data_IF_671739989371
#
_entry.id   IF_671739989371
#
_cell.length_a   1.000
_cell.length_b   1.000
_cell.length_c   1.000
_cell.angle_alpha   90.00
_cell.angle_beta   90.00
_cell.angle_gamma   90.00
#
_symmetry.space_group_name_H-M   'P 1'
#
loop_
_entity.id
_entity.type
_entity.pdbx_description
1 polymer ?
#
# COMPACT_ATOMS: atom_id res chain seq x y z
N UNK A 1 1.94 5.35 16.86
CA UNK A 1 1.34 5.32 15.70
C UNK A 1 1.06 4.50 14.40
N UNK A 2 -0.33 3.89 13.95
CA UNK A 2 0.09 3.00 13.28
C UNK A 2 0.08 3.63 11.79
N UNK A 3 -0.13 3.65 10.49
CA UNK A 3 0.15 4.01 9.19
C UNK A 3 -0.43 2.85 8.26
N UNK A 4 -1.64 3.02 7.56
CA UNK A 4 -1.36 1.70 6.47
C UNK A 4 -1.20 2.94 4.90
N UNK A 5 -0.32 2.43 4.91
CA UNK A 5 0.30 2.59 3.24
C UNK A 5 -0.06 1.56 2.06
N UNK A 6 -0.89 2.40 1.26
CA UNK A 6 -1.34 1.37 0.19
C UNK A 6 -0.98 2.03 -1.67
N UNK A 7 -0.40 1.35 -1.95
CA UNK A 7 0.23 1.78 -3.64
C UNK A 7 -0.59 1.52 -4.60
N UNK A 8 -0.60 2.12 -5.95
CA UNK A 8 -1.33 2.15 -6.72
C UNK A 8 -1.12 0.87 -7.37
N UNK A 9 -2.52 -0.04 -8.03
CA UNK A 9 -2.75 -0.85 -8.63
C UNK A 9 -3.66 -1.47 -9.94
N UNK A 10 -4.23 -0.69 -9.80
CA UNK A 10 -5.65 -0.80 -10.85
C UNK A 10 -6.72 -1.26 -10.33
N UNK A 11 -6.58 -2.42 -11.21
CA UNK A 11 -8.66 -3.69 -10.88
C UNK A 11 -7.47 -4.62 -9.64
N UNK A 12 -6.29 -4.63 -9.50
CA UNK A 12 -6.00 -5.13 -8.75
C UNK A 12 -5.88 -4.84 -6.90
N UNK A 13 -6.09 -3.51 -6.64
CA UNK A 13 -6.56 -3.07 -5.91
C UNK A 13 -7.78 -3.73 -4.62
N UNK A 14 -8.49 -4.51 -5.26
CA UNK A 14 -9.17 -5.72 -4.61
C UNK A 14 -8.75 -6.90 -3.80
N UNK A 15 -6.93 -6.70 -3.60
CA UNK A 15 -6.13 -7.46 -3.19
C UNK A 15 -5.75 -6.51 -1.70
N UNK A 16 -5.91 -5.67 -1.53
CA UNK A 16 -6.01 -4.59 -0.70
C UNK A 16 -6.55 -5.04 0.75
N UNK A 17 -7.96 -4.61 -0.42
CA UNK A 17 -9.33 -5.17 0.44
C UNK A 17 -8.95 -6.33 1.49
N UNK A 18 -8.81 -7.59 1.09
CA UNK A 18 -8.80 -8.95 1.39
C UNK A 18 -7.95 -8.52 2.98
N UNK A 19 -6.17 -7.93 2.30
CA UNK A 19 -5.49 -7.89 3.33
C UNK A 19 -5.72 -6.94 4.19
N UNK A 20 -6.79 -6.01 4.34
CA UNK A 20 -7.13 -5.02 5.36
C UNK A 20 -8.04 -5.76 6.16
N UNK A 21 -9.31 -6.77 5.87
CA UNK A 21 -10.08 -7.51 6.53
C UNK A 21 -9.22 -8.15 7.70
N UNK A 22 -8.14 -8.87 7.12
CA UNK A 22 -7.24 -9.62 7.75
C UNK A 22 -6.30 -9.40 9.05
N UNK A 23 -5.78 -7.76 8.67
CA UNK A 23 -4.98 -7.11 9.77
C UNK A 23 -6.04 -6.49 10.52
N UNK A 24 -7.41 -5.98 10.36
CA UNK A 24 -8.45 -5.03 11.40
C UNK A 24 -8.78 -6.35 11.60
N UNK A 25 -8.97 -7.91 11.23
CA UNK A 25 -9.49 -8.80 12.49
C UNK A 25 -8.62 -9.11 13.64
N UNK A 26 -7.43 -9.37 13.32
CA UNK A 26 -6.27 -9.52 14.37
C UNK A 26 -5.89 -8.30 14.79
N UNK A 27 -6.86 -6.90 14.67
CA UNK A 27 -6.81 -5.75 15.87
C UNK A 27 -5.51 -5.25 15.70
N UNK A 28 -5.17 -5.17 14.37
CA UNK A 28 -4.47 -4.19 13.53
C UNK A 28 -5.42 -3.05 12.94
N UNK A 29 -5.19 -1.76 13.89
CA UNK A 29 -6.13 -0.58 13.16
C UNK A 29 -5.38 0.49 12.75
N UNK A 30 -5.88 1.21 11.60
CA UNK A 30 -4.29 2.51 11.69
C UNK A 30 -5.43 3.74 11.85
N UNK A 31 -4.47 4.28 12.64
CA UNK A 31 -4.44 5.40 12.93
C UNK A 31 -4.69 6.69 12.08
N UNK A 32 -3.63 6.20 10.72
CA UNK A 32 -3.38 6.80 9.60
C UNK A 32 -3.60 6.16 8.19
N UNK A 33 -4.07 7.16 6.93
CA UNK A 33 -4.05 6.55 5.97
C UNK A 33 -3.22 7.22 5.18
N UNK A 34 -2.41 6.00 4.11
CA UNK A 34 -1.64 6.66 3.03
C UNK A 34 -1.96 6.22 1.39
N UNK A 35 -2.23 7.14 0.76
CA UNK A 35 -2.64 5.50 -0.19
C UNK A 35 -2.51 6.61 -2.20
N UNK A 36 -1.99 5.72 -2.89
CA UNK A 36 -1.59 6.10 -4.42
C UNK A 36 -3.02 5.53 -5.50
N UNK A 37 -3.60 6.07 -6.37
CA UNK A 37 -4.33 5.27 -7.31
C UNK A 37 -5.23 4.37 -6.41
N UNK A 38 -5.19 3.18 -7.20
CA UNK A 38 -6.14 2.06 -6.63
C UNK A 38 -6.02 2.17 -4.92
N UNK A 39 -4.63 2.19 -4.08
CA UNK A 39 -4.71 2.62 -2.89
C UNK A 39 -5.48 4.15 -2.43
N UNK A 40 -5.34 4.76 -3.10
CA UNK A 40 -6.41 6.08 -2.95
C UNK A 40 -7.59 5.96 -2.89
N UNK A 41 -8.15 5.18 -3.86
CA UNK A 41 -9.59 4.51 -3.16
C UNK A 41 -9.73 4.19 -2.31
N UNK A 42 -9.05 3.02 -1.77
CA UNK A 42 -9.15 2.11 -0.97
C UNK A 42 -8.82 2.89 0.53
N UNK A 43 -7.75 3.84 0.80
CA UNK A 43 -7.91 4.37 1.89
C UNK A 43 -8.36 5.45 1.91
N UNK A 44 -9.18 6.05 0.81
CA UNK A 44 -10.42 7.01 1.33
C UNK A 44 -12.09 6.91 1.38
N UNK A 45 -12.27 5.29 1.04
CA UNK A 45 -13.66 4.81 1.61
C UNK A 45 -12.79 3.90 3.42
N UNK A 46 -11.75 3.36 3.37
CA UNK A 46 -11.47 3.16 4.93
C UNK A 46 -11.27 4.55 5.74
N UNK A 47 -11.05 5.47 5.18
CA UNK A 47 -10.74 6.96 6.66
C UNK A 47 -11.99 7.21 6.92
N UNK A 48 -13.33 7.30 5.65
CA UNK A 48 -14.85 7.07 6.71
C UNK A 48 -15.21 6.38 7.24
N UNK A 49 -14.31 4.98 7.43
CA UNK A 49 -14.56 4.16 8.12
C UNK A 49 -13.90 3.31 8.28
N UNK A 50 -13.29 3.38 9.34
CA UNK A 50 -12.12 2.82 9.85
C UNK A 50 -12.18 1.64 10.51
N UNK A 51 -13.07 0.88 10.63
CA UNK A 51 -13.34 -0.41 11.37
C UNK A 51 -13.56 -1.42 10.34
N UNK A 52 -13.45 -2.99 10.66
CA UNK A 52 -13.39 -3.95 9.85
C UNK A 52 -14.60 -4.20 9.21
N UNK A 53 -16.00 -3.56 9.39
CA UNK A 53 -16.96 -3.37 8.72
C UNK A 53 -17.30 -2.54 7.88
N UNK A 54 -15.85 -1.46 7.75
CA UNK A 54 -16.00 -0.46 6.41
C UNK A 54 -15.18 -1.37 5.29
N UNK A 55 -14.43 -1.93 5.81
CA UNK A 55 -13.18 -3.19 5.02
C UNK A 55 -13.86 -4.08 4.36
N UNK A 56 -15.37 -4.26 5.11
CA UNK A 56 -16.09 -5.64 4.52
C UNK A 56 -17.29 -4.95 3.42
N UNK A 57 -17.51 -3.63 3.53
CA UNK A 57 -18.55 -2.55 2.90
C UNK A 57 -17.39 -2.65 1.63
N UNK A 58 -16.33 -2.04 1.74
CA UNK A 58 -15.67 -1.73 0.71
C UNK A 58 -14.77 -2.97 -0.20
N UNK A 59 -15.19 -4.42 0.25
CA UNK A 59 -15.59 -5.26 -0.65
C UNK A 59 -16.44 -5.77 -1.11
N UNK A 60 -17.62 -5.11 -0.90
CA UNK A 60 -18.86 -5.09 -1.56
C UNK A 60 -18.81 -3.87 -2.66
N UNK A 61 -17.69 -2.70 -2.24
CA UNK A 61 -18.33 -1.81 -3.49
C UNK A 61 -16.94 -3.01 -4.37
N UNK A 62 -16.00 -3.33 -4.33
CA UNK A 62 -15.17 -3.68 -5.28
C UNK A 62 -15.55 -4.98 -6.34
N UNK A 63 -17.02 -5.92 -5.70
CA UNK A 63 -17.37 -6.73 -6.70
C UNK A 63 -18.76 -5.91 -7.38
N UNK A 64 -18.86 -4.73 -7.27
CA UNK A 64 -19.77 -4.28 -8.15
C UNK A 64 -18.76 -3.80 -9.10
N UNK A 65 -18.09 -3.06 -8.77
CA UNK A 65 -17.51 -2.48 -10.54
C UNK A 65 -17.04 -3.70 -11.38
N UNK A 66 -17.34 -2.64 -12.36
CA UNK A 66 -17.63 -3.34 -14.22
C UNK A 66 -16.13 -2.32 -14.80
N UNK A 67 -15.34 -3.09 -15.54
CA UNK A 67 -14.71 -2.16 -16.61
C UNK A 67 -15.52 -1.27 -16.99
N UNK A 68 -16.67 -1.57 -17.56
CA UNK A 68 -17.88 0.01 -18.03
C UNK A 68 -17.80 1.10 -17.24
N UNK A 69 -17.61 0.68 -15.83
CA UNK A 69 -17.39 2.15 -14.96
C UNK A 69 -16.69 2.86 -14.39
N UNK A 70 -15.04 2.37 -14.73
CA UNK A 70 -14.11 2.93 -14.86
C UNK A 70 -13.25 3.28 -16.23
N UNK A 71 -13.49 2.22 -17.25
CA UNK A 71 -12.88 2.62 -18.81
C UNK A 71 -14.43 2.11 -19.60
N UNK A 72 -14.58 3.53 -19.41
CA UNK A 72 -16.06 3.34 -21.32
C UNK A 72 -15.18 4.16 -22.03
N UNK A 73 -15.92 2.61 -23.06
CA UNK A 73 -15.31 2.65 -25.04
C UNK A 73 -14.72 1.53 -24.77
N UNK A 74 -14.74 0.91 -26.28
CA UNK A 74 -14.34 -0.40 -26.39
C UNK A 74 -13.19 0.12 -27.77
N UNK A 75 -12.39 -0.33 -28.52
CA UNK A 75 -11.02 0.11 -29.14
C UNK A 75 -11.37 0.76 -29.83
N UNK A 76 -12.24 0.85 -30.59
CA UNK A 76 -12.62 2.29 -31.61
C UNK A 76 -12.83 3.18 -30.96
N UNK A 77 -13.13 3.57 -29.93
CA UNK A 77 -13.16 4.72 -29.08
C UNK A 77 -12.20 5.41 -28.90
N UNK A 78 -10.92 3.80 -28.45
CA UNK A 78 -9.59 4.45 -28.29
C UNK A 78 -9.10 4.84 -29.51
N UNK A 79 -9.08 4.36 -30.41
CA UNK A 79 -8.42 4.50 -31.60
C UNK A 79 -8.84 5.73 -32.04
N UNK A 80 -10.19 6.09 -31.97
CA UNK A 80 -10.73 7.70 -32.60
C UNK A 80 -10.32 8.70 -31.09
N UNK A 81 -9.76 8.43 -30.37
CA UNK A 81 -8.81 9.71 -29.13
C UNK A 81 -7.89 9.58 -30.02
N UNK A 82 -7.01 8.54 -29.58
CA UNK A 82 -5.95 8.51 -30.88
C UNK A 82 -5.65 9.47 -32.48
N UNK A 83 -6.47 8.91 -33.14
CA UNK A 83 -6.48 10.03 -34.24
C UNK A 83 -6.96 11.68 -34.24
N UNK A 84 -7.95 11.97 -33.13
CA UNK A 84 -8.21 13.09 -32.97
C UNK A 84 -7.25 14.06 -31.92
N UNK A 85 -5.93 13.06 -31.99
CA UNK A 85 -4.88 13.73 -30.58
C UNK A 85 -5.75 14.52 -29.35
N UNK A 86 -6.90 13.75 -29.06
CA UNK A 86 -6.85 13.50 -27.74
C UNK A 86 -5.79 13.95 -26.43
N UNK A 87 -6.14 14.10 -25.11
CA UNK A 87 -5.02 14.26 -24.44
C UNK A 87 -5.21 13.11 -23.30
N UNK A 88 -6.47 11.75 -24.03
CA UNK A 88 -6.37 10.59 -22.83
C UNK A 88 -7.26 9.49 -23.96
N UNK A 89 -7.20 8.51 -23.73
CA UNK A 89 -7.37 7.00 -24.91
C UNK A 89 -8.90 6.95 -23.84
N UNK A 90 -9.75 7.36 -22.29
CA UNK A 90 -10.60 7.47 -22.12
C UNK A 90 -11.23 8.45 -21.14
N UNK A 91 -13.06 9.05 -21.01
CA UNK A 91 -13.02 9.83 -20.39
C UNK A 91 -13.08 9.20 -19.15
N UNK A 92 -13.05 10.09 -18.02
CA UNK A 92 -13.06 10.07 -16.63
C UNK A 92 -15.15 10.48 -15.90
N UNK A 93 -15.77 10.34 -16.91
CA UNK A 93 -17.13 10.40 -16.54
C UNK A 93 -17.60 9.73 -15.98
N UNK A 94 -17.81 8.40 -16.05
CA UNK A 94 -18.01 6.76 -15.20
C UNK A 94 -17.41 6.89 -13.50
N UNK A 95 -15.86 7.04 -13.80
CA UNK A 95 -15.27 7.03 -12.73
C UNK A 95 -15.65 8.09 -11.83
N UNK A 96 -16.11 9.49 -12.09
CA UNK A 96 -16.49 9.96 -11.59
C UNK A 96 -17.67 10.05 -10.96
N UNK A 97 -18.63 9.40 -11.95
CA UNK A 97 -19.97 9.28 -11.28
C UNK A 97 -20.40 7.79 -9.95
N UNK A 98 -19.37 7.16 -10.29
CA UNK A 98 -18.87 5.74 -9.59
C UNK A 98 -18.32 6.74 -8.24
N UNK A 99 -17.66 6.99 -8.06
CA UNK A 99 -17.11 7.60 -6.89
C UNK A 99 -18.17 8.21 -6.28
N UNK A 100 -18.75 9.81 -6.72
CA UNK A 100 -20.23 10.36 -6.14
C UNK A 100 -21.01 9.56 -5.81
N UNK A 101 -21.32 8.22 -6.36
CA UNK A 101 -22.36 7.59 -6.17
C UNK A 101 -22.17 6.85 -4.68
N UNK A 102 -21.05 6.27 -4.48
CA UNK A 102 -20.20 5.30 -3.46
C UNK A 102 -19.52 6.33 -2.18
N UNK A 103 -19.20 7.57 -2.53
CA UNK A 103 -18.87 8.38 -1.69
C UNK A 103 -20.08 8.37 -0.02
N UNK A 104 -19.45 8.13 1.19
CA UNK A 104 -20.61 7.70 1.76
C UNK A 104 -20.97 9.50 1.99
N UNK A 105 -22.44 9.45 2.46
CA UNK A 105 -22.99 10.93 2.88
C UNK A 105 -22.62 11.49 3.61
N UNK A 106 -22.06 12.78 3.57
CA UNK A 106 -21.86 13.84 4.64
C UNK A 106 -20.19 13.70 4.44
N UNK A 107 -19.44 13.17 3.84
CA UNK A 107 -18.27 13.13 3.10
C UNK A 107 -17.87 13.78 1.67
N UNK A 108 -17.08 15.30 2.04
CA UNK A 108 -16.83 15.65 1.12
C UNK A 108 -15.52 16.22 0.95
N UNK A 109 -15.12 15.99 2.27
CA UNK A 109 -13.74 17.54 2.14
C UNK A 109 -12.97 16.17 3.23
N UNK A 110 -11.36 16.21 3.07
CA UNK A 110 -10.82 15.21 4.27
C UNK A 110 -10.85 16.01 5.98
N UNK A 111 -11.42 16.96 5.84
CA UNK A 111 -11.94 17.39 7.26
C UNK A 111 -13.16 16.13 7.56
N UNK A 112 -14.00 15.55 7.02
CA UNK A 112 -14.79 14.72 7.28
C UNK A 112 -14.68 13.72 7.42
N UNK A 113 -13.31 13.23 7.02
CA UNK A 113 -12.44 11.82 7.65
C UNK A 113 -12.32 11.48 8.95
N UNK A 114 -12.80 10.30 9.50
CA UNK A 114 -12.28 10.04 10.79
C UNK A 114 -10.91 9.57 11.27
N UNK A 115 -10.34 9.80 11.08
CA UNK A 115 -8.73 9.81 10.87
C UNK A 115 -8.23 10.36 10.13
N UNK A 116 -6.79 10.80 10.03
CA UNK A 116 -5.96 10.80 8.67
C UNK A 116 -6.07 10.62 7.61
N UNK A 117 -5.99 10.79 6.35
CA UNK A 117 -5.85 10.70 5.12
C UNK A 117 -4.92 11.44 4.30
N UNK A 118 -3.87 10.63 3.46
CA UNK A 118 -3.35 11.84 2.78
C UNK A 118 -3.84 10.47 1.37
N UNK A 119 -3.34 11.47 0.09
CA UNK A 119 -3.67 11.07 -0.82
C UNK A 119 -2.70 11.55 -1.89
N UNK A 120 -1.74 10.55 -3.28
CA UNK A 120 -0.88 10.92 -3.76
C UNK A 120 -1.44 11.46 -5.05
N UNK A 121 -0.98 12.58 -5.75
CA UNK A 121 -0.85 12.85 -7.24
C UNK A 121 0.31 12.99 -7.96
N UNK A 122 0.21 13.16 -9.00
CA UNK A 122 1.82 13.76 -9.71
C UNK A 122 1.91 14.84 -10.60
N UNK A 123 2.15 16.23 -10.42
CA UNK A 123 2.06 17.52 -10.51
C UNK A 123 2.99 17.02 -12.54
N UNK A 124 2.16 17.11 -13.62
CA UNK A 124 2.82 16.53 -14.71
C UNK A 124 3.73 17.22 -15.13
N UNK A 125 3.80 18.47 -15.31
CA UNK A 125 4.72 19.42 -15.87
C UNK A 125 5.78 19.61 -14.98
N UNK A 126 6.14 19.29 -13.31
CA UNK A 126 7.25 19.69 -12.79
C UNK A 126 7.87 17.75 -12.32
N UNK A 127 6.76 16.86 -12.26
CA UNK A 127 7.37 15.49 -11.85
C UNK A 127 7.30 15.51 -10.55
N UNK A 128 6.90 16.48 -9.38
CA UNK A 128 6.74 16.43 -8.29
C UNK A 128 5.82 15.87 -7.71
N UNK A 129 5.75 15.46 -6.63
CA UNK A 129 4.43 14.78 -5.56
C UNK A 129 3.43 15.71 -5.32
N UNK A 130 2.69 15.67 -5.50
CA UNK A 130 1.46 16.40 -4.70
C UNK A 130 0.79 15.69 -3.91
N UNK A 131 0.48 16.12 -2.58
CA UNK A 131 0.22 15.63 -1.13
C UNK A 131 -1.49 16.54 -1.28
N UNK A 132 -2.32 15.86 -1.40
CA UNK A 132 -3.75 16.09 -0.58
C UNK A 132 -3.91 15.22 0.99
N UNK A 133 -4.12 16.38 1.42
CA UNK A 133 -4.91 16.14 2.95
C UNK A 133 -3.90 16.99 3.91
N UNK A 134 -3.13 17.72 3.62
CA UNK A 134 -2.77 18.58 4.18
C UNK A 134 -3.36 19.99 4.68
N UNK A 135 -4.39 20.23 3.53
CA UNK A 135 -5.78 20.97 3.53
C UNK A 135 -6.60 20.48 3.83
N UNK A 136 -7.42 20.42 5.07
CA UNK A 136 -8.74 19.78 5.48
C UNK A 136 -9.78 19.95 4.56
N UNK A 137 -9.67 21.67 4.26
CA UNK A 137 -10.86 21.81 3.07
C UNK A 137 -10.83 21.10 1.59
N UNK A 138 -9.88 20.34 1.32
CA UNK A 138 -9.89 19.70 -0.16
C UNK A 138 -10.61 18.62 -0.26
N UNK A 139 -11.04 18.31 -1.36
CA UNK A 139 -12.38 17.60 -1.79
C UNK A 139 -11.88 15.96 -2.07
N UNK A 140 -11.58 15.35 -1.22
CA UNK A 140 -11.12 13.85 -1.33
C UNK A 140 -12.11 13.19 -3.12
N UNK A 141 -13.38 13.16 -3.52
CA UNK A 141 -13.14 13.22 -4.98
C UNK A 141 -12.41 13.47 -5.74
N UNK A 142 -11.72 14.79 -5.43
CA UNK A 142 -10.76 15.42 -6.26
C UNK A 142 -9.49 15.17 -6.29
N UNK A 143 -8.95 14.69 -5.12
CA UNK A 143 -7.62 14.13 -4.58
C UNK A 143 -7.79 12.56 -5.41
N UNK A 144 -8.92 11.83 -5.31
CA UNK A 144 -9.33 10.72 -5.54
C UNK A 144 -8.52 10.73 -7.61
N UNK A 145 -9.48 11.38 -7.94
CA UNK A 145 -9.63 11.72 -9.46
C UNK A 145 -8.41 11.66 -9.76
N UNK A 146 -7.41 13.06 -9.37
CA UNK A 146 -6.06 13.15 -9.43
C UNK A 146 -5.31 11.74 -9.45
N UNK A 147 -5.09 11.35 -8.55
CA UNK A 147 -4.38 10.45 -7.65
C UNK A 147 -4.51 9.19 -9.04
N UNK A 148 -5.81 8.89 -9.63
CA UNK A 148 -5.95 7.83 -10.40
C UNK A 148 -6.57 8.27 -12.30
N UNK A 149 -5.35 9.20 -12.27
CA UNK A 149 -5.43 9.63 -13.50
C UNK A 149 -4.20 9.55 -14.60
N UNK A 150 -4.35 7.87 -14.26
CA UNK A 150 -3.04 7.02 -14.72
C UNK A 150 -2.85 7.76 -16.52
N UNK A 151 -1.95 8.50 -17.06
CA UNK A 151 -1.49 8.09 -18.16
C UNK A 151 -0.64 7.33 -19.07
N UNK A 152 -1.55 6.76 -20.11
CA UNK A 152 -2.48 7.58 -21.07
C UNK A 152 -3.35 7.66 -20.84
N UNK A 153 -4.27 6.87 -20.43
CA UNK A 153 -5.34 6.33 -19.70
C UNK A 153 -6.08 7.33 -19.64
N UNK A 154 -6.18 8.00 -18.78
CA UNK A 154 -6.85 9.28 -18.60
C UNK A 154 -6.70 10.53 -18.65
N UNK A 155 -7.24 11.75 -19.23
CA UNK A 155 -6.80 13.02 -19.29
C UNK A 155 -6.01 13.43 -17.89
N UNK A 156 -4.89 14.47 -17.88
CA UNK A 156 -4.68 14.93 -16.53
C UNK A 156 -5.57 15.82 -15.92
N UNK A 157 -5.87 15.41 -14.34
CA UNK A 157 -6.98 16.38 -13.74
C UNK A 157 -6.62 18.02 -13.57
N UNK A 158 -7.32 18.42 -13.61
CA UNK A 158 -6.92 20.27 -13.68
C UNK A 158 -7.57 20.40 -12.07
N UNK A 159 -6.18 20.49 -11.49
CA UNK A 159 -6.16 21.32 -9.87
C UNK A 159 -5.23 22.58 -9.35
N UNK A 160 -6.22 23.73 -8.85
CA UNK A 160 -5.72 24.91 -8.28
C UNK A 160 -4.04 25.29 -9.09
N UNK A 161 -4.58 25.33 -10.51
CA UNK A 161 -3.77 25.51 -11.84
C UNK A 161 -2.74 24.64 -12.02
N UNK A 162 -3.12 23.20 -11.48
CA UNK A 162 -1.85 21.90 -11.91
C UNK A 162 -2.64 21.20 -12.78
N UNK A 163 -1.68 20.55 -14.02
CA UNK A 163 -2.24 19.35 -14.04
C UNK A 163 -1.93 17.81 -13.33
N UNK A 164 -2.25 17.80 -12.38
CA UNK A 164 -2.01 16.58 -11.95
C UNK A 164 -2.58 15.15 -12.58
N UNK A 165 -1.69 13.98 -12.50
CA UNK A 165 -1.94 12.73 -13.16
C UNK A 165 -1.30 11.86 -11.42
N UNK A 166 -1.65 10.44 -11.92
CA UNK A 166 -1.80 9.48 -11.13
C UNK A 166 -0.43 9.62 -10.35
N UNK A 167 -0.75 9.16 -8.99
CA UNK A 167 0.53 9.44 -8.22
C UNK A 167 1.76 8.32 -8.29
N UNK A 168 1.43 7.35 -8.72
CA UNK A 168 2.44 5.95 -9.08
C UNK A 168 3.45 6.60 -10.19
N UNK A 169 3.24 7.71 -10.64
CA UNK A 169 4.16 8.17 -11.41
C UNK A 169 5.47 9.05 -10.96
N UNK A 170 5.32 9.73 -9.56
CA UNK A 170 5.78 9.91 -8.47
C UNK A 170 6.47 9.22 -7.62
N UNK A 171 4.74 8.74 -6.75
CA UNK A 171 4.68 8.01 -5.50
C UNK A 171 4.43 6.54 -5.09
N UNK A 172 4.41 5.39 -5.82
CA UNK A 172 3.42 4.63 -5.88
C UNK A 172 3.12 3.80 -4.43
N UNK A 173 3.80 3.81 -3.10
CA UNK A 173 4.15 3.34 -2.26
C UNK A 173 4.43 4.11 -1.34
N UNK A 174 4.05 5.35 -0.71
CA UNK A 174 4.40 6.33 -0.33
C UNK A 174 4.75 6.11 1.37
N UNK A 175 5.95 5.34 1.88
CA UNK A 175 5.70 4.96 3.26
C UNK A 175 6.94 6.39 3.79
N UNK A 176 7.24 7.08 2.71
CA UNK A 176 8.13 8.35 3.11
C UNK A 176 6.73 9.42 4.09
N UNK A 177 5.79 9.72 3.55
CA UNK A 177 4.79 10.33 3.83
C UNK A 177 4.40 10.02 4.93
N UNK A 178 3.89 8.57 5.41
CA UNK A 178 3.65 8.28 6.31
C UNK A 178 4.54 7.65 7.85
N UNK A 179 5.70 8.08 7.63
CA UNK A 179 7.19 8.45 8.27
C UNK A 179 7.09 9.95 8.65
N UNK A 180 7.26 10.75 7.71
CA UNK A 180 6.83 12.09 7.93
C UNK A 180 6.14 12.29 8.66
N UNK A 181 4.87 12.25 8.50
CA UNK A 181 3.59 12.51 9.51
C UNK A 181 3.50 11.78 10.75
N UNK A 182 4.86 10.92 11.17
CA UNK A 182 5.25 10.54 12.43
C UNK A 182 5.11 9.63 12.78
N UNK A 183 4.19 8.53 11.68
CA UNK A 183 4.15 6.94 12.13
C UNK A 183 5.71 6.07 12.60
N UNK A 184 5.42 5.70 13.78
CA UNK A 184 6.64 4.46 13.98
C UNK A 184 6.27 3.24 13.45
N UNK A 185 4.96 3.35 13.15
CA UNK A 185 4.64 1.41 12.98
C UNK A 185 3.65 2.15 11.59
N UNK A 186 4.39 1.36 9.96
CA UNK A 186 3.93 1.26 9.35
C UNK A 186 3.66 -0.11 8.53
N UNK A 187 2.14 -0.29 7.74
CA UNK A 187 1.63 -1.63 7.08
C UNK A 187 1.62 -0.79 5.76
N UNK A 188 2.57 -1.58 5.21
CA UNK A 188 2.98 -1.16 3.72
C UNK A 188 2.20 -2.25 3.07
N UNK A 189 0.82 -2.10 1.95
CA UNK A 189 0.02 -3.25 1.22
C UNK A 189 0.70 -3.02 -0.36
N UNK A 190 1.65 -3.42 -0.89
CA UNK A 190 1.95 -3.55 -1.83
C UNK A 190 1.51 -4.58 -3.11
N UNK A 191 0.75 -3.88 -4.16
CA UNK A 191 0.26 -4.64 -5.34
C UNK A 191 1.60 -4.14 -6.22
N UNK A 192 1.78 -5.99 -6.37
CA UNK A 192 2.94 -6.53 -7.29
C UNK A 192 2.22 -7.39 -8.46
N UNK A 193 2.40 -6.82 -9.86
CA UNK A 193 2.34 -7.52 -10.82
C UNK A 193 3.35 -8.68 -10.96
N UNK A 194 2.87 -9.85 -10.79
CA UNK A 194 3.63 -11.42 -11.57
C UNK A 194 3.03 -11.06 -12.81
N UNK A 195 3.78 -11.43 -13.52
CA UNK A 195 3.12 -11.49 -14.83
C UNK A 195 4.51 -12.31 -15.82
N UNK A 196 4.09 -13.25 -16.61
CA UNK A 196 5.24 -14.35 -17.42
C UNK A 196 5.57 -12.60 -18.78
N UNK A 197 6.88 -12.53 -18.57
CA UNK A 197 7.56 -11.91 -19.54
C UNK A 197 7.06 -12.76 -21.14
N UNK A 198 6.09 -12.35 -21.58
CA UNK A 198 5.78 -12.34 -22.97
C UNK A 198 7.18 -13.01 -23.59
N UNK A 199 7.30 -14.13 -24.23
CA UNK A 199 8.76 -14.04 -25.17
C UNK A 199 9.19 -13.52 -26.23
N UNK A 200 8.48 -12.48 -26.50
CA UNK A 200 8.75 -12.08 -27.61
C UNK A 200 8.72 -10.92 -28.71
N UNK A 201 7.20 -10.85 -28.22
CA UNK A 201 7.17 -9.55 -29.44
C UNK A 201 6.35 -8.04 -28.80
N UNK A 202 7.03 -7.11 -28.49
CA UNK A 202 6.74 -5.89 -27.36
C UNK A 202 6.11 -4.77 -28.81
N UNK A 203 5.03 -4.41 -28.40
CA UNK A 203 4.98 -3.11 -29.09
C UNK A 203 5.02 -1.63 -28.40
N UNK A 204 4.98 -0.54 -29.40
CA UNK A 204 5.56 0.22 -28.24
C UNK A 204 5.05 0.99 -27.02
N UNK A 205 3.75 0.57 -26.62
CA UNK A 205 3.04 1.06 -25.46
C UNK A 205 3.27 -0.74 -24.45
N UNK A 206 3.31 -1.40 -24.63
CA UNK A 206 4.02 -2.24 -23.57
C UNK A 206 5.48 -2.21 -23.21
N UNK A 207 6.67 -1.73 -24.19
CA UNK A 207 7.71 -1.05 -23.35
C UNK A 207 7.64 0.08 -22.59
N UNK A 208 6.99 0.97 -22.84
CA UNK A 208 6.25 2.37 -22.32
C UNK A 208 6.63 1.94 -21.36
N UNK A 209 5.13 1.03 -21.12
CA UNK A 209 4.19 0.47 -19.71
C UNK A 209 5.23 -0.26 -18.37
N UNK A 210 6.36 -0.85 -19.43
CA UNK A 210 6.86 -2.18 -18.63
C UNK A 210 8.39 -1.03 -17.64
N UNK A 211 8.72 -0.16 -18.76
CA UNK A 211 9.75 0.91 -18.44
C UNK A 211 8.95 1.67 -17.20
N UNK A 212 7.98 2.17 -17.27
CA UNK A 212 7.45 2.85 -15.78
C UNK A 212 7.60 2.46 -15.14
N UNK A 213 6.95 0.72 -15.52
CA UNK A 213 6.57 -0.48 -13.97
C UNK A 213 7.95 -0.62 -13.48
N UNK A 214 9.30 -0.68 -14.09
CA UNK A 214 10.97 -0.65 -13.82
C UNK A 214 11.10 0.86 -13.09
N UNK A 215 10.54 2.06 -13.36
CA UNK A 215 10.90 3.03 -12.59
C UNK A 215 10.07 2.77 -11.08
N UNK A 216 8.76 2.63 -11.36
CA UNK A 216 8.39 2.55 -9.97
C UNK A 216 9.08 1.22 -8.94
N UNK A 217 9.22 0.37 -9.79
CA UNK A 217 10.00 -0.80 -8.74
C UNK A 217 11.05 -0.56 -8.43
N UNK A 218 12.26 0.11 -9.03
CA UNK A 218 13.27 1.10 -8.61
C UNK A 218 12.87 1.86 -7.07
N UNK A 219 11.93 2.53 -7.58
CA UNK A 219 11.78 3.68 -6.87
C UNK A 219 11.21 3.01 -5.39
N UNK A 220 10.77 2.04 -5.02
CA UNK A 220 10.14 0.97 -4.47
C UNK A 220 11.15 0.45 -3.44
N UNK A 221 11.99 0.00 -3.83
CA UNK A 221 13.24 -1.06 -3.43
C UNK A 221 13.79 0.32 -2.93
N UNK A 222 14.13 1.41 -3.14
CA UNK A 222 15.07 2.02 -2.43
C UNK A 222 14.22 3.01 -1.67
N UNK A 223 12.87 2.82 -0.61
CA UNK A 223 12.09 3.60 -0.17
C UNK A 223 12.18 2.25 0.39
N UNK A 224 11.82 1.13 0.59
CA UNK A 224 11.70 -0.21 1.38
C UNK A 224 12.89 -0.23 2.01
N UNK A 225 14.62 -0.10 1.42
CA UNK A 225 15.73 -0.24 2.01
C UNK A 225 15.87 0.93 3.12
N UNK A 226 15.89 1.90 2.68
CA UNK A 226 15.90 3.25 3.62
C UNK A 226 15.19 3.52 5.38
N UNK A 227 13.72 2.86 4.65
CA UNK A 227 12.62 3.34 5.49
C UNK A 227 12.64 2.02 6.54
N UNK A 228 12.50 0.09 6.08
CA UNK A 228 13.52 -0.51 6.49
C UNK A 228 14.57 -0.73 8.10
N UNK A 229 15.48 0.54 7.77
CA UNK A 229 16.72 1.05 8.56
C UNK A 229 16.58 1.69 8.93
N UNK A 230 15.42 2.64 9.59
CA UNK A 230 14.99 4.00 10.47
C UNK A 230 15.04 2.85 11.99
N UNK A 231 15.72 3.90 13.01
CA UNK A 231 15.96 3.59 14.05
C UNK A 231 14.39 4.29 14.88
N UNK A 232 13.94 2.92 15.23
CA UNK A 232 12.55 3.37 15.73
C UNK A 232 11.20 3.33 14.95
N UNK A 233 11.15 3.00 14.05
CA UNK A 233 10.45 2.78 13.08
C UNK A 233 9.91 1.00 12.65
N UNK A 234 9.23 0.96 12.99
CA UNK A 234 8.77 -0.67 12.16
C UNK A 234 7.90 -1.06 10.90
N UNK A 235 8.75 -1.32 9.84
CA UNK A 235 8.16 -1.60 8.44
C UNK A 235 6.96 -2.96 8.13
N UNK A 236 6.31 -3.21 8.34
CA UNK A 236 6.06 -4.57 7.76
C UNK A 236 5.19 -4.41 6.35
N UNK A 237 5.85 -4.64 5.51
CA UNK A 237 5.89 -4.43 3.94
C UNK A 237 5.14 -5.95 3.50
N UNK A 238 3.49 -6.13 3.11
CA UNK A 238 2.87 -6.75 2.45
C UNK A 238 2.90 -6.82 1.13
N UNK A 239 3.93 -7.83 0.06
CA UNK A 239 3.77 -8.02 -1.00
C UNK A 239 2.24 -8.70 -1.51
N UNK A 240 1.43 -8.21 -2.12
CA UNK A 240 0.26 -8.66 -2.54
C UNK A 240 0.46 -9.27 -4.24
N UNK A 241 0.02 -10.13 -4.65
CA UNK A 241 -0.08 -10.97 -6.19
C UNK A 241 -1.67 -11.07 -6.29
N UNK A 242 -2.02 -11.46 -7.41
CA UNK A 242 -2.77 -12.04 -8.34
C UNK A 242 -2.45 -13.47 -8.27
N UNK A 243 -3.26 -14.19 -7.57
CA UNK A 243 -2.91 -15.75 -8.21
C UNK A 243 -2.51 -16.73 -9.32
N UNK A 244 -2.67 -15.70 -10.47
CA UNK A 244 -2.48 -15.87 -11.80
C UNK A 244 -2.24 -14.29 -12.65
N UNK A 245 -1.28 -14.14 -13.61
CA UNK A 245 -2.03 -13.15 -14.72
C UNK A 245 -2.89 -12.56 -14.85
N UNK A 246 -3.78 -11.40 -14.65
CA UNK A 246 -4.39 -10.34 -15.00
C UNK A 246 -4.80 -9.03 -15.89
N UNK A 247 -5.34 -9.12 -16.90
CA UNK A 247 -5.63 -7.92 -17.89
C UNK A 247 -5.36 -6.47 -16.80
N UNK A 248 -5.20 -5.64 -16.85
CA UNK A 248 -5.19 -4.16 -16.59
C UNK A 248 -6.75 -3.88 -16.28
N UNK A 249 -7.65 -4.22 -17.36
CA UNK A 249 -9.02 -3.87 -17.32
C UNK A 249 -10.23 -5.03 -16.69
N UNK A 250 -9.71 -5.89 -16.31
CA UNK A 250 -10.09 -7.09 -15.98
C UNK A 250 -10.73 -7.01 -14.19
N UNK A 251 -12.12 -6.35 -14.12
CA UNK A 251 -12.29 -6.26 -13.09
C UNK A 251 -13.63 -7.64 -12.33
N UNK A 252 -13.61 -8.45 -12.99
CA UNK A 252 -14.61 -9.33 -13.30
C UNK A 252 -14.41 -10.18 -11.95
N UNK A 253 -12.94 -10.19 -11.69
CA UNK A 253 -12.34 -11.67 -10.89
C UNK A 253 -12.29 -10.50 -9.31
N UNK A 254 -13.10 -9.69 -8.89
CA UNK A 254 -12.48 -9.06 -7.57
C UNK A 254 -12.63 -9.74 -6.02
N UNK A 255 -13.65 -11.06 -6.20
CA UNK A 255 -14.05 -12.02 -5.45
C UNK A 255 -12.55 -13.34 -4.87
N UNK A 256 -11.35 -12.94 -5.99
CA UNK A 256 -10.55 -14.04 -6.15
C UNK A 256 -9.59 -13.27 -5.44
N UNK A 257 -9.46 -11.77 -6.00
CA UNK A 257 -8.55 -11.02 -5.51
C UNK A 257 -8.26 -10.46 -3.99
N UNK A 258 -9.44 -10.06 -3.61
CA UNK A 258 -9.89 -10.18 -2.18
C UNK A 258 -9.61 -11.56 -1.36
N UNK A 259 -9.38 -12.70 -2.05
CA UNK A 259 -9.37 -14.07 -1.17
C UNK A 259 -7.36 -14.22 -1.19
N UNK A 260 -7.41 -13.86 -2.58
CA UNK A 260 -5.68 -13.86 -2.43
C UNK A 260 -5.19 -13.09 -1.41
N UNK A 261 -5.63 -11.51 -1.04
CA UNK A 261 -4.96 -10.42 -0.56
C UNK A 261 -5.41 -11.12 1.04
N UNK A 262 -6.39 -11.77 1.24
CA UNK A 262 -6.51 -12.23 2.92
C UNK A 262 -5.39 -13.39 2.88
N UNK A 263 -4.98 -14.53 2.20
CA UNK A 263 -4.40 -15.56 2.43
C UNK A 263 -2.80 -15.30 2.39
N UNK A 264 -2.41 -13.96 1.99
CA UNK A 264 -1.16 -13.09 2.23
C UNK A 264 -1.20 -12.27 3.40
N UNK A 265 -1.83 -11.98 3.50
CA UNK A 265 -1.23 -11.54 4.86
C UNK A 265 -1.69 -12.65 5.99
N UNK A 266 -2.69 -13.38 5.94
CA UNK A 266 -2.43 -14.48 6.85
C UNK A 266 -1.41 -15.32 7.24
N UNK A 267 -0.48 -15.18 5.81
CA UNK A 267 0.45 -15.91 5.41
C UNK A 267 1.12 -14.97 6.78
N UNK A 268 1.57 -13.74 5.91
CA UNK A 268 2.23 -12.42 6.56
C UNK A 268 2.31 -12.35 8.03
N UNK A 269 1.22 -12.48 8.85
CA UNK A 269 0.81 -12.42 10.03
C UNK A 269 1.51 -13.65 10.47
N UNK A 270 1.41 -14.84 10.36
CA UNK A 270 1.68 -16.18 11.02
C UNK A 270 3.20 -16.32 11.05
N UNK A 271 3.69 -15.70 9.75
CA UNK A 271 5.43 -15.38 9.60
C UNK A 271 6.08 -14.38 10.89
N UNK A 272 5.44 -13.36 10.95
CA UNK A 272 5.83 -12.74 12.11
C UNK A 272 5.77 -13.01 13.51
N UNK A 273 4.64 -13.51 13.69
CA UNK A 273 4.21 -14.87 14.87
C UNK A 273 4.65 -15.63 15.41
N UNK A 274 5.81 -16.56 14.32
CA UNK A 274 6.96 -17.38 13.70
C UNK A 274 8.00 -16.66 14.73
N UNK A 275 7.95 -15.55 14.33
CA UNK A 275 9.44 -14.54 14.13
C UNK A 275 9.53 -14.20 15.74
N UNK A 276 8.48 -13.33 16.03
CA UNK A 276 8.93 -13.02 17.89
C UNK A 276 8.90 -14.55 18.59
N UNK A 277 8.54 -15.94 17.90
CA UNK A 277 8.53 -17.11 19.30
C UNK A 277 9.99 -17.01 19.13
N UNK A 278 10.53 -17.35 17.83
CA UNK A 278 12.12 -17.55 17.82
C UNK A 278 13.30 -16.42 18.27
N UNK A 279 12.76 -15.28 18.00
CA UNK A 279 13.38 -14.36 19.15
C UNK A 279 13.10 -14.48 20.61
N UNK A 280 11.96 -14.92 21.29
CA UNK A 280 11.58 -15.07 22.50
C UNK A 280 12.83 -16.14 23.14
N UNK A 281 12.81 -17.49 22.55
CA UNK A 281 13.29 -18.43 22.61
C UNK A 281 14.91 -18.69 22.50
N UNK A 282 15.61 -17.77 21.65
CA UNK A 282 16.87 -17.14 21.37
C UNK A 282 17.25 -15.98 22.71
N UNK A 283 16.21 -15.23 22.90
CA UNK A 283 16.59 -14.51 24.10
C UNK A 283 16.52 -14.94 25.59
N UNK A 284 16.01 -16.10 25.77
CA UNK A 284 15.43 -16.96 27.14
C UNK A 284 17.21 -18.02 26.82
N UNK A 285 17.52 -18.46 25.59
CA UNK A 285 18.46 -19.13 25.92
C UNK A 285 19.62 -18.73 26.33
N UNK A 286 20.01 -17.81 25.60
CA UNK A 286 20.85 -16.44 25.88
C UNK A 286 21.10 -16.30 27.50
N UNK A 287 19.92 -15.89 28.05
CA UNK A 287 19.62 -15.30 29.76
C UNK A 287 19.78 -16.61 29.82
N UNK A 288 19.72 -17.85 29.93
CA UNK A 288 20.03 -19.10 30.78
C UNK A 288 21.18 -19.58 30.89
N UNK A 289 22.35 -19.23 29.95
CA UNK A 289 24.26 -19.22 30.17
C UNK A 289 24.71 -18.55 30.78
N UNK A 290 25.08 -18.92 31.73
CA UNK A 290 25.93 -18.07 33.32
C UNK A 290 27.07 -17.98 32.23
N UNK A 291 27.20 -16.26 32.37
CA UNK A 291 28.14 -15.55 31.97
C UNK A 291 29.29 -15.69 32.73
N UNK A 292 30.27 -16.08 32.18
CA UNK A 292 31.69 -16.91 32.47
C UNK A 292 32.18 -16.32 33.58
N UNK A 293 32.21 -15.16 33.68
CA UNK A 293 32.28 -14.35 34.86
C UNK A 293 31.79 -14.71 36.34
N UNK A 294 30.14 -15.21 36.44
CA UNK A 294 29.81 -16.11 37.64
C UNK A 294 30.07 -17.41 37.85
N UNK A 295 30.75 -18.16 36.63
CA UNK A 295 31.50 -19.36 36.90
C UNK A 295 33.06 -19.51 37.71
N UNK A 296 33.65 -18.26 37.06
CA UNK A 296 35.21 -17.72 37.78
C UNK A 296 34.92 -17.61 39.26
N UNK A 297 34.19 -16.32 39.27
CA UNK A 297 33.45 -16.29 41.03
C UNK A 297 33.19 -17.16 42.08
N UNK A 298 32.33 -18.01 41.33
CA UNK A 298 32.06 -19.85 41.50
C UNK A 298 33.20 -20.68 42.23
N UNK A 299 34.21 -20.51 41.24
CA UNK A 299 35.69 -21.55 41.10
C UNK A 299 36.17 -20.94 41.80
N UNK A 300 36.59 -19.13 42.54
CA UNK A 300 37.21 -18.72 43.12
C UNK A 300 36.65 -18.68 44.73
N UNK A 301 35.35 -19.03 45.09
CA UNK A 301 34.97 -19.16 46.35
C UNK A 301 34.87 -20.99 46.84
N UNK A 302 34.74 -21.57 45.57
CA UNK A 302 35.25 -22.94 46.12
C UNK A 302 36.86 -23.28 46.35
N UNK A 303 37.80 -22.75 45.42
CA UNK A 303 39.13 -22.81 46.02
C UNK A 303 39.29 -22.35 47.16
N UNK A 304 38.97 -21.41 47.76
CA UNK A 304 39.58 -20.09 48.96
C UNK A 304 38.69 -21.03 50.09
N UNK A 305 37.71 -22.25 49.94
CA UNK A 305 37.55 -22.63 51.13
C UNK A 305 38.35 -24.34 51.17
N UNK A 306 38.94 -24.44 50.09
CA UNK A 306 39.44 -25.84 50.01
C UNK A 306 40.97 -25.60 51.04
N UNK A 307 41.43 -24.08 51.04
CA UNK A 307 43.15 -23.54 51.68
C UNK A 307 42.63 -23.46 53.06
N UNK A 308 41.28 -23.08 53.43
CA UNK A 308 41.14 -23.63 54.96
C UNK A 308 41.04 -24.52 55.60
N UNK A 309 40.91 -25.66 55.03
CA UNK A 309 40.51 -27.22 55.74
C UNK A 309 42.37 -27.73 55.99
N UNK A 310 43.17 -27.01 55.11
CA UNK A 310 44.48 -27.36 55.44
C UNK A 310 45.55 -27.51 56.42
N UNK A 311 44.92 -26.36 57.26
CA UNK A 311 45.42 -25.76 58.28
C UNK A 311 44.92 -26.19 59.60
N UNK A 312 44.52 -27.38 59.91
CA UNK A 312 44.43 -28.12 60.99
C UNK A 312 44.62 -29.34 60.98
#
# INVERSE_FOLDING_TARGET
MIAFVLSGGGNLGALQVGALQVLMAEGVYPDMLVGTSAGAVNVAFLASDPTLEGAKQLAEIWKRIKKDNIYPGGPLSMAMHLATQQDSLCTRKNLAAFLQRHTPKGVRTFRDMKIPLYIIATDLLTGHRYLFGDDPNEHVVDAILASTAIPPVFPPWFYQGRLLVDGGVSDNLPIDVAAEKGSTEIYALDILRDGPMDDGHWNVMEVATLSIMGLIAQQRNRDLSIYSSIPGLTLHYLPLYASRPMAFDDFDHATELIENGREAAQAYLSELELTKTRKKITQSKENAIPTFNNLWGFLTTLVSRFRLSSQS
#
